data_IF_200061699460
#
_entry.id   IF_200061699460
#
_cell.length_a   1.000
_cell.length_b   1.000
_cell.length_c   1.000
_cell.angle_alpha   90.00
_cell.angle_beta   90.00
_cell.angle_gamma   90.00
#
_symmetry.space_group_name_H-M   'P 1'
#
loop_
_entity.id
_entity.type
_entity.pdbx_description
1 polymer ?
#
# COMPACT_ATOMS: atom_id res chain seq x y z
N UNK A 1 34.51 31.97 60.83
CA UNK A 1 33.11 32.02 60.15
C UNK A 1 33.15 30.80 59.76
N UNK A 2 32.23 29.73 60.43
CA UNK A 2 32.41 28.28 59.82
C UNK A 2 30.39 28.28 59.28
N UNK A 3 30.57 28.45 57.79
CA UNK A 3 29.65 28.73 56.77
C UNK A 3 29.36 27.14 56.58
N UNK A 4 27.58 26.63 57.67
CA UNK A 4 26.77 25.41 57.71
C UNK A 4 26.15 25.24 56.22
N UNK A 5 27.04 24.06 55.58
CA UNK A 5 26.24 23.91 54.01
C UNK A 5 24.97 22.49 54.73
N UNK A 6 24.02 23.38 54.21
CA UNK A 6 22.61 22.94 54.80
C UNK A 6 22.21 21.81 53.39
N UNK A 7 22.57 20.85 54.21
CA UNK A 7 22.12 19.41 53.40
C UNK A 7 20.55 19.72 52.68
N UNK A 8 20.00 19.76 51.25
CA UNK A 8 19.12 19.82 50.76
C UNK A 8 17.98 18.15 50.94
N UNK A 9 17.05 18.23 51.59
CA UNK A 9 16.27 16.98 51.54
C UNK A 9 15.81 16.43 50.64
N UNK A 10 16.55 14.97 50.81
CA UNK A 10 16.39 13.51 49.63
C UNK A 10 14.74 13.30 49.49
N UNK A 11 14.08 13.91 50.55
CA UNK A 11 12.70 13.16 50.47
C UNK A 11 11.66 13.40 49.57
N UNK A 12 11.56 14.52 48.65
CA UNK A 12 10.99 15.03 47.22
C UNK A 12 10.82 14.04 46.11
N UNK A 13 12.17 13.02 46.36
CA UNK A 13 12.44 12.82 44.67
C UNK A 13 11.89 11.70 44.31
N UNK A 14 11.67 10.74 45.83
CA UNK A 14 11.08 9.53 45.52
C UNK A 14 9.27 9.38 45.18
N UNK A 15 8.61 10.31 45.81
CA UNK A 15 7.38 11.20 45.51
C UNK A 15 7.35 11.61 44.19
N UNK A 16 7.78 12.14 43.83
CA UNK A 16 7.95 12.83 42.21
C UNK A 16 7.91 11.74 41.39
N UNK A 17 8.87 10.83 41.44
CA UNK A 17 9.47 9.81 40.92
C UNK A 17 7.78 8.31 40.74
N UNK A 18 7.42 8.45 41.75
CA UNK A 18 6.35 7.73 41.99
C UNK A 18 4.60 8.02 41.31
N UNK A 19 4.74 9.41 41.09
CA UNK A 19 3.65 10.53 40.61
C UNK A 19 3.66 10.42 38.90
N UNK A 20 4.91 10.38 38.47
CA UNK A 20 5.54 10.25 37.09
C UNK A 20 5.20 9.02 36.62
N UNK A 21 6.14 7.77 37.35
CA UNK A 21 5.50 6.34 37.23
C UNK A 21 3.71 6.56 37.17
N UNK A 22 3.01 6.54 37.72
CA UNK A 22 1.87 6.54 37.92
C UNK A 22 1.32 7.08 36.61
N UNK A 23 1.78 8.34 36.23
CA UNK A 23 0.86 8.97 35.10
C UNK A 23 1.29 8.48 33.83
N UNK A 24 2.35 7.68 33.96
CA UNK A 24 3.17 6.71 32.83
C UNK A 24 2.01 5.77 32.40
N UNK A 25 1.94 4.93 33.58
CA UNK A 25 1.05 3.85 33.37
C UNK A 25 -0.72 4.51 32.87
N UNK A 26 -0.58 5.07 33.66
CA UNK A 26 -1.93 5.89 33.56
C UNK A 26 -2.56 6.17 31.95
N UNK A 27 -1.74 6.78 31.35
CA UNK A 27 -1.93 6.85 29.73
C UNK A 27 -1.37 5.97 28.93
N UNK A 28 -0.21 5.23 29.44
CA UNK A 28 -0.44 4.07 28.45
C UNK A 28 -1.37 2.88 28.42
N UNK A 29 -2.06 2.74 29.93
CA UNK A 29 -3.55 2.16 30.06
C UNK A 29 -4.86 2.25 29.30
N UNK A 30 -4.62 3.56 28.80
CA UNK A 30 -5.82 3.73 27.90
C UNK A 30 -5.10 3.39 26.82
N UNK A 31 -4.23 3.55 26.24
CA UNK A 31 -4.19 2.53 24.42
C UNK A 31 -4.07 1.24 25.02
N UNK A 32 -3.35 0.78 25.85
CA UNK A 32 -3.09 -0.49 26.10
C UNK A 32 -4.75 -1.06 25.97
N UNK A 33 -5.82 -0.70 26.77
CA UNK A 33 -7.03 -1.11 26.99
C UNK A 33 -8.06 -1.17 25.60
N UNK A 34 -7.42 0.37 25.03
CA UNK A 34 -8.25 0.26 23.66
C UNK A 34 -7.74 -0.63 22.67
N UNK A 35 -6.35 -0.61 22.53
CA UNK A 35 -5.62 -2.21 21.63
C UNK A 35 -5.92 -3.55 22.24
N UNK A 36 -6.67 -4.08 23.65
CA UNK A 36 -7.09 -4.99 23.53
C UNK A 36 -8.49 -5.37 23.15
N UNK A 37 -9.15 -4.26 23.63
CA UNK A 37 -10.52 -4.26 22.91
C UNK A 37 -11.05 -4.43 21.90
N UNK A 38 -10.01 -3.26 21.33
CA UNK A 38 -10.62 -3.08 19.77
C UNK A 38 -9.88 -3.66 18.50
N UNK A 39 -8.62 -4.62 19.01
CA UNK A 39 -7.56 -5.66 18.35
C UNK A 39 -7.25 -6.86 18.85
N UNK A 40 -7.13 -6.64 19.74
CA UNK A 40 -6.64 -8.10 20.08
C UNK A 40 -7.68 -8.97 20.45
N UNK A 41 -8.98 -8.89 21.01
CA UNK A 41 -10.29 -9.18 21.18
C UNK A 41 -10.68 -9.85 19.65
N UNK A 42 -11.24 -8.48 19.05
CA UNK A 42 -11.82 -9.33 17.44
C UNK A 42 -10.60 -10.16 16.95
N UNK A 43 -9.30 -9.61 16.72
CA UNK A 43 -8.11 -10.65 16.20
C UNK A 43 -8.87 -12.44 16.40
N UNK A 44 -8.95 -12.79 18.01
CA UNK A 44 -8.62 -13.76 18.96
C UNK A 44 -10.49 -14.57 18.41
N UNK A 45 -11.09 -13.32 18.07
CA UNK A 45 -12.55 -13.93 17.43
C UNK A 45 -12.56 -14.14 16.19
N UNK A 46 -11.89 -13.16 15.34
CA UNK A 46 -11.30 -14.09 14.35
C UNK A 46 -10.49 -15.35 13.88
N UNK A 47 -9.69 -15.66 14.58
CA UNK A 47 -8.94 -17.18 15.03
C UNK A 47 -10.11 -17.88 15.25
N UNK A 48 -10.97 -17.87 15.95
CA UNK A 48 -11.95 -18.55 16.11
C UNK A 48 -12.86 -19.18 15.17
N UNK A 49 -13.43 -17.50 14.71
CA UNK A 49 -14.59 -18.42 13.67
C UNK A 49 -13.92 -18.45 11.98
N UNK A 50 -12.34 -18.42 11.92
CA UNK A 50 -11.59 -19.38 10.81
C UNK A 50 -12.17 -20.73 10.77
N UNK A 51 -12.03 -21.23 11.95
CA UNK A 51 -12.43 -22.83 12.85
C UNK A 51 -13.57 -23.73 12.50
N UNK A 52 -14.61 -22.35 12.29
CA UNK A 52 -16.02 -22.46 12.19
C UNK A 52 -16.58 -22.55 10.63
N UNK A 53 -18.03 -23.04 11.11
CA UNK A 53 -18.96 -22.68 9.81
C UNK A 53 -19.83 -21.35 9.75
N UNK A 54 -19.35 -20.26 10.68
CA UNK A 54 -20.09 -19.20 10.76
C UNK A 54 -20.86 -18.55 9.99
N UNK A 55 -22.04 -18.59 9.63
CA UNK A 55 -23.14 -17.98 8.90
C UNK A 55 -23.73 -16.91 9.55
N UNK A 56 -23.76 -15.67 9.66
CA UNK A 56 -24.54 -14.30 9.71
C UNK A 56 -26.19 -14.35 10.09
N UNK A 57 -26.62 -15.00 9.06
CA UNK A 57 -28.05 -15.64 8.81
C UNK A 57 -28.84 -15.90 9.64
N UNK A 58 -27.87 -17.19 10.07
CA UNK A 58 -28.27 -18.49 11.27
C UNK A 58 -27.83 -17.97 12.15
N UNK A 59 -27.18 -16.95 12.72
CA UNK A 59 -27.08 -16.65 14.10
C UNK A 59 -25.76 -16.47 14.61
N UNK A 60 -25.91 -15.90 15.70
CA UNK A 60 -24.39 -15.49 15.99
C UNK A 60 -23.06 -16.20 16.40
N UNK A 61 -21.87 -15.74 15.84
CA UNK A 61 -20.76 -16.32 15.87
C UNK A 61 -20.22 -17.72 17.19
N UNK A 62 -21.10 -17.42 18.07
CA UNK A 62 -21.21 -18.39 19.25
C UNK A 62 -21.69 -19.90 19.28
N UNK A 63 -22.81 -19.94 18.13
CA UNK A 63 -23.32 -21.00 17.83
C UNK A 63 -23.47 -21.15 17.04
N UNK A 64 -21.82 -20.77 16.31
CA UNK A 64 -21.40 -21.87 15.16
C UNK A 64 -20.96 -23.23 15.91
N UNK A 65 -20.94 -24.18 14.39
CA UNK A 65 -20.09 -25.41 14.58
C UNK A 65 -18.63 -25.67 14.31
N UNK A 66 -17.88 -25.74 15.12
CA UNK A 66 -16.77 -25.71 14.91
C UNK A 66 -16.43 -26.93 13.65
N UNK A 67 -15.79 -26.46 12.54
CA UNK A 67 -15.94 -27.20 11.32
C UNK A 67 -14.11 -27.68 11.39
N UNK A 68 -13.11 -27.27 12.25
CA UNK A 68 -11.62 -28.02 12.50
C UNK A 68 -11.28 -26.70 11.03
N UNK A 69 -10.45 -27.80 10.33
CA UNK A 69 -9.73 -27.12 9.03
C UNK A 69 -10.36 -27.10 7.74
N UNK A 70 -11.60 -27.66 7.92
CA UNK A 70 -12.22 -27.60 6.38
C UNK A 70 -12.29 -26.31 5.51
N UNK A 71 -12.40 -24.82 6.18
CA UNK A 71 -12.46 -23.58 5.29
C UNK A 71 -10.97 -23.52 4.82
N UNK A 72 -9.91 -24.02 5.72
CA UNK A 72 -8.50 -23.86 4.81
C UNK A 72 -8.25 -24.84 3.73
N UNK A 73 -9.02 -26.06 3.91
CA UNK A 73 -8.88 -27.12 2.73
C UNK A 73 -9.64 -26.62 1.48
N UNK A 74 -11.13 -25.69 2.06
CA UNK A 74 -11.64 -25.64 0.71
C UNK A 74 -11.13 -24.21 -0.03
N UNK A 75 -10.57 -23.33 0.43
CA UNK A 75 -10.39 -22.40 -0.22
C UNK A 75 -9.48 -23.03 -0.76
N UNK A 76 -8.25 -23.52 -0.11
CA UNK A 76 -6.81 -24.18 -0.95
C UNK A 76 -7.24 -25.39 -2.25
N UNK A 77 -7.99 -25.74 -2.31
CA UNK A 77 -8.70 -26.39 -3.10
C UNK A 77 -9.39 -25.60 -4.09
N UNK A 78 -10.15 -24.13 -3.87
CA UNK A 78 -10.38 -23.74 -4.86
C UNK A 78 -9.42 -22.84 -5.95
N UNK A 79 -9.60 -23.12 -7.59
CA UNK A 79 -9.40 -22.23 -8.18
C UNK A 79 -9.38 -20.87 -8.16
N UNK A 80 -10.45 -20.45 -8.02
CA UNK A 80 -10.73 -19.13 -8.17
C UNK A 80 -9.73 -18.41 -7.24
N UNK A 81 -9.90 -18.92 -6.13
CA UNK A 81 -8.71 -18.77 -5.08
C UNK A 81 -7.31 -18.37 -5.38
N UNK A 82 -6.70 -19.74 -5.98
CA UNK A 82 -5.42 -19.03 -6.52
C UNK A 82 -5.46 -18.24 -8.02
N UNK A 83 -6.62 -17.89 -8.49
CA UNK A 83 -6.55 -16.89 -9.68
C UNK A 83 -6.10 -15.30 -8.80
N UNK A 84 -7.10 -15.74 -7.90
CA UNK A 84 -7.38 -14.18 -6.96
C UNK A 84 -5.75 -13.21 -6.57
N UNK A 85 -5.06 -14.51 -5.86
CA UNK A 85 -3.62 -15.14 -5.59
C UNK A 85 -3.05 -14.37 -6.16
N UNK A 86 -2.92 -14.83 -7.90
CA UNK A 86 -1.74 -14.50 -8.70
C UNK A 86 -2.43 -13.10 -9.08
N UNK A 87 -3.62 -12.69 -9.21
CA UNK A 87 -4.17 -11.13 -9.78
C UNK A 87 -3.88 -10.02 -8.89
N UNK A 88 -3.78 -11.01 -7.37
CA UNK A 88 -3.06 -9.93 -6.10
C UNK A 88 -1.49 -9.42 -6.26
N UNK A 89 -0.61 -10.69 -6.77
CA UNK A 89 0.58 -10.38 -6.64
C UNK A 89 1.11 -9.67 -7.73
N UNK A 90 0.22 -9.97 -8.57
CA UNK A 90 0.73 -9.07 -10.28
C UNK A 90 0.42 -7.38 -10.05
N UNK A 91 -0.85 -7.44 -9.64
CA UNK A 91 -1.06 -6.09 -9.04
C UNK A 91 -0.13 -5.36 -8.30
N UNK A 92 0.52 -6.11 -6.84
CA UNK A 92 0.67 -5.68 -5.91
C UNK A 92 2.39 -5.23 -6.73
N UNK A 93 3.12 -6.09 -7.05
CA UNK A 93 4.34 -5.99 -7.88
C UNK A 93 4.68 -4.92 -9.05
N UNK A 94 3.51 -4.71 -9.66
CA UNK A 94 3.30 -3.89 -11.03
C UNK A 94 3.04 -2.21 -10.31
N UNK A 95 1.97 -2.54 -9.95
CA UNK A 95 1.48 -0.88 -8.83
C UNK A 95 3.19 -0.45 -8.28
N UNK A 96 3.78 -1.34 -7.09
CA UNK A 96 4.83 -0.89 -6.70
C UNK A 96 5.90 -0.21 -6.94
N UNK A 97 6.35 -1.16 -8.50
CA UNK A 97 7.18 -1.09 -9.56
C UNK A 97 6.70 0.09 -10.51
N UNK A 98 6.15 0.66 -10.70
CA UNK A 98 5.30 1.88 -11.75
C UNK A 98 5.15 2.67 -10.53
N UNK A 99 4.55 2.38 -9.65
CA UNK A 99 4.91 3.76 -8.33
C UNK A 99 6.16 4.51 -8.44
N UNK A 100 7.09 3.73 -8.13
CA UNK A 100 8.64 4.11 -7.50
C UNK A 100 9.19 4.26 -9.00
N UNK A 101 9.16 3.80 -10.13
CA UNK A 101 9.65 4.31 -11.50
C UNK A 101 9.31 6.02 -11.36
N UNK A 102 7.68 6.07 -11.59
CA UNK A 102 7.45 7.54 -11.12
C UNK A 102 8.20 8.41 -10.39
N UNK A 103 7.72 8.22 -9.01
CA UNK A 103 8.43 8.55 -7.73
C UNK A 103 9.86 9.35 -7.61
N UNK A 104 10.88 8.55 -7.98
CA UNK A 104 12.04 8.35 -7.96
C UNK A 104 12.67 9.64 -8.93
N UNK A 105 11.97 9.44 -10.24
CA UNK A 105 12.63 10.61 -11.11
C UNK A 105 12.10 12.22 -10.54
N UNK A 106 10.84 11.62 -10.22
CA UNK A 106 10.35 13.23 -10.19
C UNK A 106 10.75 13.95 -8.82
N UNK A 107 10.98 13.00 -7.66
CA UNK A 107 11.76 13.54 -6.37
C UNK A 107 13.03 14.57 -6.88
N UNK A 108 14.07 13.62 -7.63
CA UNK A 108 14.97 14.35 -7.88
C UNK A 108 14.56 15.65 -8.96
N UNK A 109 13.93 15.59 -9.84
CA UNK A 109 13.48 17.15 -10.79
C UNK A 109 12.94 18.08 -9.54
N UNK A 110 12.32 17.64 -8.60
CA UNK A 110 11.90 18.81 -7.63
C UNK A 110 12.79 18.92 -6.20
N UNK A 111 13.68 18.07 -6.51
CA UNK A 111 15.03 18.29 -5.53
C UNK A 111 15.74 19.57 -6.15
N UNK A 112 15.75 19.91 -7.16
CA UNK A 112 17.22 21.17 -7.83
C UNK A 112 15.90 23.00 -7.21
N UNK A 113 17.01 23.69 -7.01
CA UNK A 113 17.07 24.43 -6.48
C UNK A 113 16.36 25.45 -7.57
N UNK A 114 15.36 25.82 -7.68
CA UNK A 114 14.16 26.11 -9.27
C UNK A 114 13.55 27.52 -8.54
N UNK A 115 13.21 28.02 -9.10
CA UNK A 115 12.10 29.49 -8.20
C UNK A 115 11.05 29.29 -8.85
N UNK A 116 9.65 29.15 -7.35
CA UNK A 116 8.21 28.21 -7.63
C UNK A 116 8.62 26.87 -7.36
N UNK A 117 10.10 26.20 -7.18
CA UNK A 117 9.78 24.58 -7.07
C UNK A 117 8.37 24.27 -5.83
N UNK A 118 8.33 24.82 -5.08
CA UNK A 118 7.27 25.00 -4.05
C UNK A 118 5.49 24.89 -4.88
N UNK A 119 5.76 25.27 -5.90
CA UNK A 119 3.96 25.03 -6.51
C UNK A 119 4.17 23.87 -7.29
N UNK A 120 5.17 23.13 -8.23
CA UNK A 120 5.52 21.86 -8.86
C UNK A 120 5.47 21.04 -7.58
N UNK A 121 5.75 21.39 -6.53
CA UNK A 121 5.71 20.10 -5.32
C UNK A 121 4.33 19.93 -5.04
N UNK A 122 3.84 21.34 -4.91
CA UNK A 122 2.12 21.32 -4.32
C UNK A 122 1.14 20.22 -5.81
N UNK A 123 1.70 20.84 -6.85
CA UNK A 123 0.90 20.46 -8.16
C UNK A 123 1.08 18.60 -8.55
N UNK A 124 2.02 18.70 -8.46
CA UNK A 124 2.56 16.77 -8.09
C UNK A 124 1.95 16.33 -6.68
N UNK A 125 1.83 16.58 -5.64
CA UNK A 125 1.01 16.22 -4.59
C UNK A 125 -0.19 16.19 -4.73
N UNK A 126 -0.75 17.12 -5.05
CA UNK A 126 -2.69 16.92 -4.93
C UNK A 126 -3.21 15.92 -5.79
N UNK A 127 -2.73 15.28 -7.05
CA UNK A 127 -3.56 13.64 -7.06
C UNK A 127 -3.60 12.77 -5.79
N UNK A 128 -2.72 12.84 -4.63
CA UNK A 128 -2.60 11.74 -3.88
C UNK A 128 -3.50 12.43 -2.69
N UNK A 129 -4.29 13.47 -2.39
CA UNK A 129 -4.81 14.00 -1.51
C UNK A 129 -6.41 14.07 -1.82
N UNK A 130 -6.61 13.44 -3.77
CA UNK A 130 -7.53 13.33 -3.97
C UNK A 130 -8.73 11.96 -4.04
N UNK A 131 -10.16 12.10 -3.02
CA UNK A 131 -10.84 11.17 -2.68
C UNK A 131 -10.87 9.83 -3.67
N UNK A 132 -10.52 8.46 -3.02
CA UNK A 132 -9.98 7.29 -4.15
C UNK A 132 -11.12 7.04 -4.82
N UNK A 133 -12.39 7.05 -4.60
CA UNK A 133 -13.71 6.76 -5.30
C UNK A 133 -13.85 7.48 -6.74
N UNK A 134 -13.66 8.93 -6.14
CA UNK A 134 -13.58 9.65 -7.26
C UNK A 134 -12.69 9.77 -8.24
N UNK A 135 -11.09 9.46 -7.64
CA UNK A 135 -10.00 9.10 -8.73
C UNK A 135 -10.78 7.89 -9.73
N UNK A 136 -11.38 6.86 -9.14
CA UNK A 136 -11.32 5.80 -9.77
C UNK A 136 -12.09 5.68 -10.86
N UNK A 137 -13.42 6.38 -10.54
CA UNK A 137 -14.66 6.91 -11.43
C UNK A 137 -14.03 7.67 -12.42
N UNK A 138 -13.38 8.83 -12.16
CA UNK A 138 -12.53 9.37 -13.14
C UNK A 138 -11.78 9.26 -14.16
N UNK A 139 -11.27 7.46 -14.00
CA UNK A 139 -10.35 7.00 -14.91
C UNK A 139 -11.10 6.04 -15.35
N UNK A 140 -12.33 5.18 -14.57
CA UNK A 140 -13.41 4.63 -16.04
C UNK A 140 -13.27 5.62 -16.59
N UNK A 141 -13.84 6.68 -16.72
CA UNK A 141 -14.51 7.48 -17.70
C UNK A 141 -13.11 7.76 -19.02
N UNK A 142 -12.31 7.81 -18.06
CA UNK A 142 -10.98 7.97 -19.01
C UNK A 142 -10.60 6.52 -20.00
N UNK A 143 -10.40 6.07 -19.60
CA UNK A 143 -10.49 4.18 -19.91
C UNK A 143 -11.22 4.19 -21.20
N UNK A 144 -12.80 4.54 -21.19
CA UNK A 144 -14.04 4.00 -21.90
C UNK A 144 -13.28 3.75 -23.09
N UNK A 145 -14.31 2.47 -23.76
CA UNK A 145 -13.87 2.50 -25.07
C UNK A 145 -13.92 3.66 -26.57
N UNK A 146 -15.82 3.43 -25.85
CA UNK A 146 -16.12 4.94 -27.07
C UNK A 146 -15.47 6.27 -27.26
N UNK A 147 -15.81 6.89 -25.68
CA UNK A 147 -15.49 8.08 -25.57
C UNK A 147 -14.59 8.60 -24.57
N UNK A 148 -13.68 7.66 -24.18
CA UNK A 148 -12.49 8.05 -23.54
C UNK A 148 -11.39 8.65 -24.03
N UNK A 149 -10.49 9.62 -22.95
CA UNK A 149 -9.32 10.14 -23.69
C UNK A 149 -8.45 9.21 -24.36
N UNK A 150 -8.04 7.88 -23.40
CA UNK A 150 -7.43 7.46 -24.15
C UNK A 150 -7.47 6.85 -25.81
N UNK A 151 -8.76 5.94 -25.16
CA UNK A 151 -9.04 5.81 -26.89
C UNK A 151 -8.92 7.08 -28.15
N UNK A 152 -9.53 8.40 -27.65
CA UNK A 152 -9.31 9.40 -28.39
C UNK A 152 -8.03 9.68 -29.00
N UNK A 153 -6.94 9.68 -27.87
CA UNK A 153 -5.44 9.80 -28.07
C UNK A 153 -4.81 8.14 -28.98
N UNK A 154 -5.57 7.32 -28.62
CA UNK A 154 -4.87 5.93 -29.80
C UNK A 154 -5.33 6.13 -31.00
N UNK A 155 -6.55 6.64 -31.06
CA UNK A 155 -6.73 7.14 -32.58
C UNK A 155 -6.47 8.24 -33.17
N UNK A 156 -5.96 9.32 -32.80
CA UNK A 156 -5.37 10.38 -33.55
C UNK A 156 -3.67 9.95 -33.71
N UNK A 157 -3.31 9.38 -32.93
CA UNK A 157 -1.63 8.45 -32.85
C UNK A 157 -1.83 6.92 -33.81
N UNK A 158 -3.21 7.03 -34.69
CA UNK A 158 -3.30 5.88 -35.46
C UNK A 158 -2.88 4.22 -34.74
N UNK A 159 -2.58 4.40 -33.46
CA UNK A 159 -2.54 3.02 -32.69
C UNK A 159 -3.82 2.12 -32.83
N UNK A 160 -5.03 2.71 -33.27
CA UNK A 160 -6.69 2.23 -33.20
C UNK A 160 -7.44 2.75 -34.11
N UNK A 161 -8.35 2.13 -34.76
CA UNK A 161 -9.19 2.46 -35.93
C UNK A 161 -10.33 3.77 -34.93
N UNK A 162 -10.98 4.38 -35.74
CA UNK A 162 -11.71 5.15 -35.18
C UNK A 162 -13.41 4.30 -34.51
N UNK A 163 -13.05 4.90 -33.39
CA UNK A 163 -14.78 3.91 -32.89
C UNK A 163 -16.20 4.24 -33.31
N UNK A 164 -15.87 5.42 -34.36
CA UNK A 164 -17.53 5.57 -35.00
C UNK A 164 -17.71 4.85 -36.03
N UNK A 165 -16.37 3.76 -36.67
CA UNK A 165 -16.66 2.62 -37.88
C UNK A 165 -17.07 1.76 -37.05
N UNK A 166 -18.07 1.09 -37.96
CA UNK A 166 -18.32 -0.35 -37.79
C UNK A 166 -18.09 -1.55 -38.08
N UNK A 167 -16.43 -0.91 -38.80
CA UNK A 167 -15.51 -2.11 -38.71
C UNK A 167 -14.36 -1.90 -37.40
N UNK A 168 -14.54 -1.43 -36.52
CA UNK A 168 -13.60 -1.01 -35.49
C UNK A 168 -14.12 -1.51 -34.57
N UNK A 169 -13.12 -2.26 -33.84
CA UNK A 169 -13.51 -2.92 -32.42
C UNK A 169 -11.77 -2.09 -31.78
N UNK A 170 -12.41 -0.83 -30.69
CA UNK A 170 -11.49 -0.40 -30.01
C UNK A 170 -10.73 -0.80 -28.74
N UNK A 171 -9.26 -0.71 -28.34
CA UNK A 171 -9.04 -1.17 -27.47
C UNK A 171 -10.10 -1.25 -25.72
N UNK A 172 -10.59 -2.10 -25.41
CA UNK A 172 -11.72 -2.15 -24.44
C UNK A 172 -11.07 -2.48 -23.41
N UNK A 173 -10.51 -1.04 -22.65
CA UNK A 173 -9.83 -1.00 -21.84
C UNK A 173 -9.81 -2.12 -19.92
N UNK A 174 -11.48 -2.02 -20.47
CA UNK A 174 -12.74 -2.09 -19.17
C UNK A 174 -13.24 -3.75 -19.62
N UNK A 175 -13.40 -4.01 -20.57
CA UNK A 175 -14.17 -5.75 -20.96
C UNK A 175 -13.00 -6.30 -21.50
N UNK A 176 -11.88 -6.33 -21.81
CA UNK A 176 -10.61 -6.94 -22.04
C UNK A 176 -9.80 -7.50 -20.90
N UNK A 177 -9.91 -9.13 -20.41
CA UNK A 177 -9.33 -9.19 -19.34
C UNK A 177 -8.01 -9.13 -19.56
N UNK A 178 -7.10 -9.14 -20.49
CA UNK A 178 -5.74 -8.67 -20.78
C UNK A 178 -5.45 -6.97 -20.42
N UNK A 179 -6.82 -6.50 -21.12
CA UNK A 179 -5.77 -4.99 -20.46
C UNK A 179 -6.96 -4.36 -19.33
N UNK A 180 -7.41 -4.85 -18.55
CA UNK A 180 -7.93 -4.57 -17.53
C UNK A 180 -7.15 -4.43 -16.08
N UNK A 181 -6.38 -5.45 -15.77
CA UNK A 181 -5.50 -5.47 -14.83
C UNK A 181 -4.36 -4.38 -15.24
N UNK A 182 -3.63 -4.03 -16.32
CA UNK A 182 -2.90 -3.23 -17.07
C UNK A 182 -3.63 -1.48 -16.50
N UNK A 183 -4.61 -1.47 -16.75
CA UNK A 183 -5.13 -0.05 -16.55
C UNK A 183 -5.53 0.30 -15.02
N UNK A 184 -6.16 -0.79 -14.18
CA UNK A 184 -5.90 -0.54 -12.55
C UNK A 184 -4.24 -0.25 -12.23
N UNK A 185 -3.50 -1.23 -13.04
CA UNK A 185 -1.79 -0.68 -12.60
C UNK A 185 -1.13 0.87 -12.65
N UNK A 186 -1.92 1.35 -13.94
CA UNK A 186 -1.75 2.54 -14.57
C UNK A 186 -2.52 3.79 -13.21
N UNK A 187 -3.78 3.00 -13.23
CA UNK A 187 -4.45 3.92 -12.17
C UNK A 187 -3.24 4.33 -11.07
N UNK A 188 -2.64 3.44 -10.33
CA UNK A 188 -2.26 3.43 -9.70
C UNK A 188 -0.81 4.41 -9.17
N UNK A 189 -0.06 4.73 -10.67
CA UNK A 189 0.50 5.48 -10.41
C UNK A 189 0.07 6.78 -10.36
N UNK A 190 -1.01 7.40 -10.55
CA UNK A 190 -1.76 8.37 -10.70
C UNK A 190 -1.40 9.13 -9.11
N UNK A 191 -1.25 8.22 -7.74
CA UNK A 191 -1.21 8.06 -6.38
C UNK A 191 0.33 8.32 -6.49
N UNK A 192 1.58 8.68 -6.99
CA UNK A 192 2.80 8.77 -7.14
C UNK A 192 3.40 9.98 -6.22
N UNK A 193 2.46 10.67 -6.14
CA UNK A 193 2.72 11.89 -4.84
C UNK A 193 3.40 12.04 -3.81
N UNK A 194 2.43 11.04 -2.83
CA UNK A 194 2.84 10.41 -1.52
C UNK A 194 4.70 9.93 -1.63
N UNK A 195 4.37 9.28 -2.28
CA UNK A 195 6.05 8.49 -2.11
C UNK A 195 6.86 9.01 -3.02
N UNK A 196 6.52 9.90 -4.00
CA UNK A 196 7.82 11.18 -4.14
C UNK A 196 8.26 11.61 -3.27
N UNK A 197 6.99 12.54 -2.27
CA UNK A 197 7.54 13.65 -1.05
C UNK A 197 8.33 12.53 -0.09
N UNK A 198 8.38 11.60 0.10
CA UNK A 198 9.52 10.55 1.13
C UNK A 198 10.74 10.42 0.09
N UNK A 199 10.58 10.82 -0.90
CA UNK A 199 11.85 10.16 -1.95
C UNK A 199 12.67 11.97 -1.55
N UNK A 200 11.52 12.87 -1.81
CA UNK A 200 12.26 13.91 -1.89
C UNK A 200 12.89 14.66 -0.30
N UNK A 201 12.20 14.06 0.57
CA UNK A 201 12.76 13.65 1.86
C UNK A 201 14.10 13.69 2.30
N UNK A 202 14.06 11.88 1.41
CA UNK A 202 15.82 11.39 1.92
C UNK A 202 17.03 11.67 1.04
N UNK A 203 16.40 12.20 -0.30
CA UNK A 203 17.21 13.15 -1.22
C UNK A 203 17.82 14.62 -0.62
N UNK A 204 16.64 15.45 0.09
CA UNK A 204 17.34 16.00 1.02
C UNK A 204 18.12 16.13 2.23
N UNK A 205 18.07 14.91 2.90
CA UNK A 205 18.91 14.40 3.91
C UNK A 205 20.11 14.15 3.34
N UNK A 206 20.35 14.19 2.28
CA UNK A 206 22.01 13.92 1.59
C UNK A 206 22.89 15.08 1.97
N UNK A 207 24.00 14.70 2.35
CA UNK A 207 25.45 15.98 2.42
C UNK A 207 25.50 16.33 1.24
N UNK A 208 25.71 17.57 0.66
CA UNK A 208 25.83 18.23 -0.34
C UNK A 208 27.74 17.94 -0.61
N UNK A 209 28.08 18.12 0.41
CA UNK A 209 29.46 17.96 0.23
C UNK A 209 29.69 16.93 -0.62
N UNK A 210 29.18 15.67 -0.34
CA UNK A 210 29.35 14.39 -1.39
C UNK A 210 29.08 14.58 -3.15
N UNK A 211 28.04 15.00 -3.30
CA UNK A 211 28.07 15.62 -4.62
C UNK A 211 29.31 16.87 -5.13
N UNK A 212 29.65 17.55 -4.06
CA UNK A 212 31.02 18.84 -4.72
C UNK A 212 32.25 17.87 -4.72
N UNK A 213 32.33 16.68 -4.04
CA UNK A 213 33.37 16.13 -3.89
C UNK A 213 33.26 14.94 -5.42
N UNK A 214 32.14 14.80 -5.61
CA UNK A 214 32.40 13.40 -6.59
C UNK A 214 32.40 14.90 -7.99
N UNK A 215 32.19 16.09 -8.20
CA UNK A 215 31.92 16.63 -8.78
C UNK A 215 33.74 17.09 -9.54
N UNK A 216 34.53 17.46 -8.43
CA UNK A 216 35.81 17.77 -8.36
C UNK A 216 36.50 16.33 -9.17
N UNK A 217 36.23 15.25 -8.39
CA UNK A 217 36.28 13.47 -9.43
C UNK A 217 36.29 13.94 -10.50
N UNK A 218 35.16 14.54 -11.40
CA UNK A 218 34.62 14.32 -12.59
C UNK A 218 33.46 13.72 -12.80
N UNK A 219 32.93 13.02 -11.59
CA UNK A 219 31.38 12.08 -11.93
C UNK A 219 30.20 12.98 -12.66
N UNK A 220 30.40 12.17 -13.79
CA UNK A 220 29.33 12.36 -14.49
C UNK A 220 27.40 12.79 -13.13
N UNK A 221 26.32 12.87 -14.02
CA UNK A 221 25.23 13.08 -13.26
C UNK A 221 24.61 11.67 -13.10
N UNK A 222 25.22 10.86 -14.41
CA UNK A 222 24.35 9.22 -14.47
C UNK A 222 25.34 8.75 -13.31
N UNK A 223 26.84 8.70 -13.16
CA UNK A 223 27.56 8.00 -12.04
C UNK A 223 27.55 8.70 -10.47
N UNK A 224 27.10 10.28 -10.59
CA UNK A 224 26.32 10.53 -9.26
C UNK A 224 25.01 9.89 -8.88
N UNK A 225 24.31 9.93 -9.37
CA UNK A 225 23.16 8.90 -9.35
C UNK A 225 23.28 7.48 -9.07
N UNK A 226 23.68 6.91 -9.49
CA UNK A 226 24.23 5.47 -9.24
C UNK A 226 24.94 4.99 -7.89
N UNK A 227 25.71 6.14 -7.88
CA UNK A 227 27.08 5.68 -6.88
C UNK A 227 26.63 6.47 -5.60
N UNK A 228 26.02 7.54 -5.47
CA UNK A 228 25.77 8.08 -4.69
C UNK A 228 24.01 8.22 -4.32
N UNK A 229 23.40 9.02 -5.39
CA UNK A 229 21.85 8.63 -5.13
C UNK A 229 21.40 8.05 -4.93
N UNK A 230 21.32 6.64 -5.40
CA UNK A 230 20.23 5.35 -5.59
C UNK A 230 21.14 4.59 -4.05
N UNK A 231 22.38 4.64 -3.78
CA UNK A 231 22.87 3.85 -2.28
C UNK A 231 22.09 4.12 -1.30
N UNK A 232 22.09 5.87 -1.54
CA UNK A 232 21.61 6.96 0.01
C UNK A 232 20.42 7.09 0.11
N UNK A 233 19.71 6.76 -1.29
CA UNK A 233 18.03 6.59 -1.38
C UNK A 233 17.86 5.47 -0.95
N UNK A 234 18.22 4.27 -1.09
CA UNK A 234 17.26 2.83 -0.80
C UNK A 234 17.14 2.77 0.56
N UNK A 235 17.25 3.12 1.66
CA UNK A 235 16.05 3.05 3.07
C UNK A 235 14.77 3.69 2.33
N UNK A 236 14.62 4.80 1.56
CA UNK A 236 13.44 5.39 1.62
C UNK A 236 13.11 4.50 0.60
N UNK A 237 13.68 4.00 -0.26
CA UNK A 237 12.95 3.15 -1.37
C UNK A 237 12.55 1.90 -0.71
N UNK A 238 13.29 0.93 -0.01
CA UNK A 238 12.72 -0.51 0.92
C UNK A 238 11.50 0.07 1.83
N UNK A 239 11.35 1.28 2.34
CA UNK A 239 10.49 1.65 3.02
C UNK A 239 9.38 1.73 2.11
N UNK A 240 9.18 2.63 1.15
CA UNK A 240 8.08 2.83 0.09
C UNK A 240 7.69 1.07 -0.56
N UNK A 241 8.68 0.42 -0.66
CA UNK A 241 8.93 -0.96 -1.37
C UNK A 241 7.81 -2.03 -0.50
N UNK A 242 8.07 -1.45 0.89
CA UNK A 242 7.58 -2.85 2.12
C UNK A 242 5.91 -2.16 1.95
N UNK A 243 5.52 -0.53 2.44
CA UNK A 243 4.57 -0.22 2.47
C UNK A 243 3.70 -0.04 1.62
N UNK A 244 4.25 -0.12 0.05
CA UNK A 244 3.43 -0.33 -1.22
C UNK A 244 3.18 -1.76 -1.09
N UNK A 245 3.55 -2.67 -1.13
CA UNK A 245 3.47 -3.97 -1.33
C UNK A 245 2.36 -4.66 -0.06
N UNK A 246 2.29 -3.82 0.96
CA UNK A 246 1.10 -4.18 1.88
C UNK A 246 0.39 -3.61 1.49
N UNK A 247 -0.21 -2.72 0.88
CA UNK A 247 -0.84 -1.46 0.78
C UNK A 247 -1.60 -2.10 -0.60
N UNK A 248 -1.13 -3.04 -1.02
CA UNK A 248 -1.43 -3.50 -2.97
C UNK A 248 -1.91 -4.70 -2.36
N UNK A 249 -1.52 -5.46 -1.76
CA UNK A 249 -2.22 -6.61 -1.17
C UNK A 249 -3.81 -6.38 -0.77
N UNK A 250 -4.30 -5.07 0.15
CA UNK A 250 -5.29 -5.03 0.67
C UNK A 250 -5.91 -4.20 -0.08
N UNK A 251 -5.05 -4.10 -1.08
CA UNK A 251 -6.49 -3.20 -2.23
C UNK A 251 -7.74 -3.68 -2.33
N UNK A 252 -8.62 -2.76 -1.87
CA UNK A 252 -10.44 -2.96 -2.18
C UNK A 252 -10.61 -2.00 -3.40
N UNK A 253 -10.73 -0.90 -3.00
CA UNK A 253 -11.76 0.18 -3.22
C UNK A 253 -11.68 0.53 -5.01
N UNK A 254 -10.39 0.18 -5.33
CA UNK A 254 -10.44 0.59 -7.14
C UNK A 254 -10.77 -1.00 -7.71
N UNK A 255 -10.68 -2.19 -6.86
CA UNK A 255 -11.18 -3.33 -8.12
C UNK A 255 -12.24 -3.50 -7.82
N UNK A 256 -13.19 -3.40 -6.74
CA UNK A 256 -14.92 -3.08 -6.72
C UNK A 256 -15.17 -2.06 -7.65
N UNK A 257 -14.81 -0.38 -7.64
CA UNK A 257 -14.95 0.21 -8.13
C UNK A 257 -14.95 0.33 -9.89
N UNK A 258 -13.85 -0.80 -10.25
CA UNK A 258 -13.60 -0.46 -11.63
C UNK A 258 -14.14 -1.94 -12.40
N UNK A 259 -14.59 -2.76 -11.47
CA UNK A 259 -15.18 -4.01 -12.02
C UNK A 259 -16.77 -3.41 -12.48
N UNK A 260 -17.04 -2.39 -11.56
CA UNK A 260 -18.71 -2.25 -12.36
C UNK A 260 -19.63 -1.77 -10.85
N UNK A 261 -19.37 -2.33 -9.36
CA UNK A 261 -19.44 -1.49 -8.43
C UNK A 261 -21.02 -1.29 -7.99
N UNK A 262 -21.87 -1.12 -8.97
CA UNK A 262 -23.83 -1.12 -8.70
C UNK A 262 -24.05 -2.38 -8.51
N UNK A 263 -24.01 -3.53 -8.57
CA UNK A 263 -24.13 -5.09 -8.43
C UNK A 263 -23.36 -5.38 -7.49
N UNK A 264 -22.61 -5.19 -6.52
CA UNK A 264 -21.85 -5.88 -6.23
C UNK A 264 -20.41 -6.41 -6.99
N UNK A 265 -19.50 -6.90 -6.13
CA UNK A 265 -18.07 -6.92 -6.70
C UNK A 265 -18.12 -8.45 -7.78
N UNK A 266 -18.02 -8.12 -8.95
CA UNK A 266 -18.08 -9.01 -10.36
C UNK A 266 -16.94 -9.39 -10.80
N UNK A 267 -15.84 -9.45 -9.80
CA UNK A 267 -14.13 -9.38 -10.35
C UNK A 267 -13.73 -8.94 -11.63
N UNK A 268 -14.54 -8.45 -12.48
CA UNK A 268 -14.51 -8.17 -13.96
C UNK A 268 -14.34 -9.09 -15.01
N UNK A 269 -13.97 -8.63 -16.05
CA UNK A 269 -14.33 -9.50 -17.21
C UNK A 269 -13.30 -10.83 -16.99
N UNK A 270 -14.28 -12.14 -17.10
CA UNK A 270 -13.10 -13.43 -16.97
C UNK A 270 -12.41 -13.00 -15.64
N UNK A 271 -13.00 -12.42 -14.07
CA UNK A 271 -12.36 -12.70 -13.23
C UNK A 271 -11.01 -12.17 -13.11
N UNK A 272 -10.58 -11.31 -14.18
CA UNK A 272 -9.42 -10.10 -14.58
C UNK A 272 -9.17 -9.33 -13.19
N UNK A 273 -9.80 -8.95 -12.57
CA UNK A 273 -9.84 -7.75 -11.52
C UNK A 273 -10.12 -8.61 -10.26
N UNK A 274 -10.35 -10.07 -10.29
CA UNK A 274 -10.56 -10.97 -8.66
C UNK A 274 -9.33 -10.79 -7.85
N UNK A 275 -9.25 -10.09 -7.06
CA UNK A 275 -8.28 -9.89 -6.42
C UNK A 275 -8.20 -10.57 -4.81
N UNK A 276 -7.75 -10.58 -4.04
CA UNK A 276 -7.86 -11.86 -2.69
C UNK A 276 -8.91 -10.63 -1.68
N UNK A 277 -8.65 -9.94 -1.47
CA UNK A 277 -9.25 -8.76 -0.70
C UNK A 277 -10.96 -8.62 -1.17
N UNK A 278 -11.07 -8.10 -2.18
CA UNK A 278 -12.67 -8.45 -2.98
C UNK A 278 -13.59 -9.73 -3.04
N UNK A 279 -12.46 -10.88 -2.90
CA UNK A 279 -12.87 -11.92 -3.14
C UNK A 279 -12.95 -11.91 -1.95
N UNK A 280 -12.33 -12.29 -0.38
CA UNK A 280 -12.74 -12.29 0.67
C UNK A 280 -13.81 -12.05 1.23
N UNK A 281 -14.18 -10.30 0.61
CA UNK A 281 -16.07 -9.68 1.06
C UNK A 281 -16.76 -10.23 0.22
N UNK A 282 -16.85 -10.59 -0.71
CA UNK A 282 -17.91 -11.57 -1.79
C UNK A 282 -18.08 -12.59 -0.48
N UNK A 283 -17.31 -13.72 -0.72
CA UNK A 283 -17.29 -14.42 0.69
C UNK A 283 -18.04 -14.35 1.61
N UNK A 284 -17.62 -13.17 2.22
CA UNK A 284 -18.01 -12.93 3.49
C UNK A 284 -19.47 -12.02 3.93
N UNK A 285 -19.38 -11.38 2.76
CA UNK A 285 -20.98 -10.29 3.03
C UNK A 285 -21.76 -10.57 1.70
N UNK A 286 -21.48 -11.03 0.61
CA UNK A 286 -22.26 -11.37 -0.11
C UNK A 286 -22.79 -12.48 -0.21
N UNK A 287 -21.94 -13.58 0.29
CA UNK A 287 -22.18 -15.35 0.38
C UNK A 287 -23.10 -15.48 1.69
N UNK A 288 -22.30 -14.71 2.83
CA UNK A 288 -22.61 -15.07 4.46
C UNK A 288 -21.64 -16.15 4.48
N UNK A 289 -20.67 -16.71 4.03
CA UNK A 289 -19.27 -17.63 4.33
C UNK A 289 -18.55 -16.89 5.49
N UNK A 290 -18.93 -16.29 6.79
CA UNK A 290 -18.17 -15.71 7.58
C UNK A 290 -16.60 -16.14 7.86
N UNK A 291 -16.84 -17.20 8.17
CA UNK A 291 -16.16 -18.69 8.41
C UNK A 291 -15.35 -18.97 7.67
N UNK A 292 -15.31 -19.27 6.30
CA UNK A 292 -14.53 -19.25 5.16
C UNK A 292 -13.50 -18.04 5.01
N UNK A 293 -14.57 -16.92 4.86
CA UNK A 293 -13.81 -15.63 4.28
C UNK A 293 -12.61 -15.52 5.64
N UNK A 294 -13.11 -15.45 7.19
CA UNK A 294 -11.76 -15.35 7.77
C UNK A 294 -11.16 -15.92 8.11
N UNK A 295 -11.06 -17.54 7.70
CA UNK A 295 -9.52 -18.58 7.25
C UNK A 295 -9.19 -18.05 5.60
N UNK A 296 -9.82 -17.23 4.84
CA UNK A 296 -9.38 -16.66 3.30
C UNK A 296 -8.32 -15.71 4.10
N UNK A 297 -8.96 -14.83 4.96
CA UNK A 297 -8.12 -13.31 5.37
C UNK A 297 -6.66 -14.22 6.24
N UNK A 298 -6.70 -14.97 7.32
CA UNK A 298 -5.79 -15.61 7.45
C UNK A 298 -4.50 -15.96 6.29
N UNK A 299 -5.33 -16.49 5.28
CA UNK A 299 -4.39 -16.78 4.13
C UNK A 299 -3.81 -15.16 3.24
N UNK A 300 -4.77 -14.35 3.06
CA UNK A 300 -4.04 -12.99 2.88
C UNK A 300 -3.15 -12.38 3.84
N UNK A 301 -3.42 -12.85 4.81
CA UNK A 301 -1.69 -12.25 5.97
C UNK A 301 -0.57 -13.28 5.66
N UNK A 302 -0.64 -14.48 5.74
CA UNK A 302 0.22 -15.24 5.76
C UNK A 302 1.11 -14.71 3.93
N UNK A 303 0.61 -14.67 3.18
CA UNK A 303 0.75 -14.17 1.94
C UNK A 303 1.75 -12.85 2.57
N UNK A 304 1.12 -11.80 2.64
CA UNK A 304 1.95 -10.48 3.40
C UNK A 304 2.64 -10.76 4.01
N UNK A 305 2.98 -11.71 4.83
CA UNK A 305 3.85 -11.71 6.36
C UNK A 305 4.97 -12.35 5.14
N UNK A 306 4.80 -13.31 4.30
CA UNK A 306 5.76 -14.10 3.34
C UNK A 306 6.68 -13.07 2.51
N UNK A 307 5.93 -12.04 1.81
CA UNK A 307 6.32 -11.49 0.87
C UNK A 307 7.42 -10.10 1.93
N UNK A 308 7.25 -9.91 3.28
CA UNK A 308 7.57 -8.31 4.15
C UNK A 308 8.35 -9.42 4.47
N UNK A 309 8.58 -10.96 4.88
CA UNK A 309 9.71 -11.27 5.32
C UNK A 309 11.13 -11.73 4.33
N UNK A 310 10.61 -11.96 2.94
CA UNK A 310 11.37 -11.79 1.55
C UNK A 310 12.12 -10.45 1.56
N UNK A 311 11.25 -9.50 1.59
CA UNK A 311 11.80 -7.88 1.51
C UNK A 311 12.61 -7.89 2.53
N UNK A 312 12.34 -8.06 3.93
CA UNK A 312 13.51 -7.10 5.33
C UNK A 312 14.52 -8.81 5.44
N UNK A 313 14.72 -9.68 4.22
CA UNK A 313 16.19 -10.57 4.07
C UNK A 313 16.77 -10.25 3.03
N UNK A 314 15.97 -9.74 1.87
CA UNK A 314 16.46 -9.23 0.93
C UNK A 314 16.95 -8.01 0.60
N UNK A 315 16.81 -6.55 1.71
CA UNK A 315 17.58 -6.15 2.34
C UNK A 315 18.80 -5.29 2.92
N UNK A 316 19.22 -6.48 3.39
CA UNK A 316 20.56 -6.70 4.12
C UNK A 316 21.42 -6.80 2.87
N UNK A 317 21.48 -7.16 1.56
CA UNK A 317 21.99 -6.81 0.51
C UNK A 317 22.54 -5.58 -0.25
N UNK A 318 21.50 -4.91 -0.29
CA UNK A 318 21.30 -3.49 -1.48
C UNK A 318 20.45 -2.45 -0.76
N UNK A 319 20.36 -2.48 1.10
CA UNK A 319 19.94 -0.88 1.14
C UNK A 319 21.27 -0.71 2.45
N UNK A 320 21.47 0.22 2.04
CA UNK A 320 22.62 0.97 2.51
C UNK A 320 22.15 1.64 3.57
N UNK A 321 22.58 1.27 4.91
CA UNK A 321 22.48 2.45 6.10
C UNK A 321 23.58 3.55 6.30
N UNK A 322 23.62 4.57 6.35
CA UNK A 322 24.94 5.78 6.74
C UNK A 322 24.95 4.71 8.22
N UNK A 323 25.84 4.51 8.98
CA UNK A 323 26.38 4.36 10.08
C UNK A 323 26.99 6.03 10.54
N UNK A 324 25.80 6.09 11.82
CA UNK A 324 26.35 7.76 12.58
C UNK A 324 27.61 7.14 13.02
N UNK A 325 28.72 7.67 12.78
CA UNK A 325 29.89 7.90 13.58
C UNK A 325 29.70 8.52 14.60
N UNK A 326 29.04 7.86 15.53
CA UNK A 326 29.23 8.81 16.99
C UNK A 326 30.80 9.25 17.02
#
# INVERSE_FOLDING_TARGET
MATKVQAASTGGAGTKQRQERMWGYSFTSIWLIGFLVFSAVPLVISVYVSFTDWNPIRGPFWQAHLNGVQNYQTFLQDKRYWHAVWNTIYYALGSVALVNLASIPLAILLNQKLRGINIYRTIAYLPAIMPAVATVLIFRLIFQPSNGIISWVLTKLHFQCDPTSLACSPYDWLGNPKLTMPAVILLSAWGFGQTMLIYLAGLQGIDASLYEAASIDGATGWNRFKSITLPLLSPAIFFNVVTGLIGGFQEFTKFVIFSGGAGGFSGGPSDSLLTLFPYIYEKGFEDNFLGLATAMAFGLFALIAIFTAVNFTAQKRWVFYQEERG
#
